data_IF_311215173723
#
_entry.id   IF_311215173723
#
_cell.length_a   1.000
_cell.length_b   1.000
_cell.length_c   1.000
_cell.angle_alpha   90.00
_cell.angle_beta   90.00
_cell.angle_gamma   90.00
#
_symmetry.space_group_name_H-M   'P 1'
#
loop_
_entity.id
_entity.type
_entity.pdbx_description
1 polymer ?
#
# COMPACT_ATOMS: atom_id res chain seq x y z
N UNK A 1 -17.04 16.46 3.66
CA UNK A 1 -15.66 16.31 4.66
C UNK A 1 -14.71 17.31 3.08
N UNK A 2 -14.38 18.35 3.59
CA UNK A 2 -13.33 18.60 2.69
C UNK A 2 -11.92 17.78 2.56
N UNK A 3 -11.41 17.71 1.48
CA UNK A 3 -10.23 16.85 1.06
C UNK A 3 -9.16 18.09 1.92
N UNK A 4 -8.61 17.79 2.86
CA UNK A 4 -7.51 18.51 3.35
C UNK A 4 -6.26 18.58 2.49
N UNK A 5 -5.81 19.98 2.09
CA UNK A 5 -5.24 20.66 0.87
C UNK A 5 -4.11 19.79 1.25
N UNK A 6 -3.17 18.94 0.28
CA UNK A 6 -2.06 18.66 0.28
C UNK A 6 -1.23 19.57 -0.69
N UNK A 7 -0.12 19.81 0.00
CA UNK A 7 0.82 20.78 -1.28
C UNK A 7 1.42 19.97 -2.07
N UNK A 8 1.37 21.15 -3.43
CA UNK A 8 2.11 19.89 -4.40
C UNK A 8 3.62 19.39 -4.25
N UNK A 9 3.91 20.31 -3.64
CA UNK A 9 5.80 20.14 -3.57
C UNK A 9 5.61 18.77 -1.93
N UNK A 10 4.38 18.50 -1.44
CA UNK A 10 4.44 17.43 -0.66
C UNK A 10 4.13 15.95 -1.32
N UNK A 11 3.21 16.22 -2.45
CA UNK A 11 2.70 15.86 -3.16
C UNK A 11 3.62 14.84 -4.02
N UNK A 12 4.49 15.72 -4.47
CA UNK A 12 6.06 15.34 -5.43
C UNK A 12 7.14 14.89 -4.66
N UNK A 13 7.29 15.42 -2.76
CA UNK A 13 7.78 14.67 -2.52
C UNK A 13 7.41 12.78 -2.06
N UNK A 14 6.19 12.45 -1.77
CA UNK A 14 5.86 11.36 -1.18
C UNK A 14 5.61 10.56 -2.83
N UNK A 15 5.65 11.06 -3.61
CA UNK A 15 5.98 10.22 -5.12
C UNK A 15 7.02 10.12 -5.47
N UNK A 16 7.98 10.54 -5.37
CA UNK A 16 9.44 10.39 -5.79
C UNK A 16 9.80 9.32 -5.19
N UNK A 17 9.76 9.35 -3.41
CA UNK A 17 10.13 8.53 -2.33
C UNK A 17 9.83 7.57 -2.29
N UNK A 18 8.46 7.23 -2.68
CA UNK A 18 7.97 5.93 -3.48
C UNK A 18 8.58 5.26 -4.93
N UNK A 19 9.05 6.44 -5.43
CA UNK A 19 9.42 6.13 -6.67
C UNK A 19 8.16 5.41 -7.68
N UNK A 20 6.84 6.38 -7.40
CA UNK A 20 6.02 5.90 -8.30
C UNK A 20 5.05 4.36 -7.93
N UNK A 21 5.38 3.97 -7.24
CA UNK A 21 5.15 2.50 -6.33
C UNK A 21 4.33 2.64 -5.19
N UNK A 22 3.05 2.02 -5.60
CA UNK A 22 2.07 2.02 -4.77
C UNK A 22 2.67 1.70 -3.45
N UNK A 23 2.90 1.98 -2.50
CA UNK A 23 3.66 1.71 -0.45
C UNK A 23 3.02 0.49 0.15
N UNK A 24 1.93 -0.26 -0.38
CA UNK A 24 0.79 -1.29 0.19
C UNK A 24 0.65 -2.18 -0.85
N UNK A 25 0.17 -2.02 -1.99
CA UNK A 25 0.53 -3.14 -3.09
C UNK A 25 1.59 -3.58 -4.07
N UNK A 26 2.42 -2.83 -4.13
CA UNK A 26 3.83 -2.56 -4.86
C UNK A 26 3.44 -2.24 -6.46
N UNK A 27 2.30 -1.93 -6.88
CA UNK A 27 1.57 -1.82 -8.21
C UNK A 27 2.23 -0.23 -8.48
N UNK A 28 2.46 -0.57 -10.06
CA UNK A 28 3.79 0.81 -10.63
C UNK A 28 2.51 1.78 -11.26
N UNK A 29 2.88 2.85 -10.85
CA UNK A 29 2.28 4.10 -11.32
C UNK A 29 2.20 4.13 -13.06
N UNK A 30 3.37 3.75 -13.60
CA UNK A 30 3.80 3.68 -15.17
C UNK A 30 2.69 3.01 -16.02
N UNK A 31 2.06 1.49 -15.07
CA UNK A 31 1.05 0.43 -15.88
C UNK A 31 -0.28 0.73 -14.56
N UNK A 32 -0.61 1.59 -13.97
CA UNK A 32 -1.83 2.49 -13.24
C UNK A 32 -3.04 2.42 -14.55
N UNK A 33 -3.96 2.23 -14.39
CA UNK A 33 -5.19 2.70 -15.47
C UNK A 33 -5.37 4.15 -14.73
N UNK A 34 -5.52 4.31 -13.28
CA UNK A 34 -5.95 5.80 -12.33
C UNK A 34 -4.61 6.08 -12.27
N UNK A 35 -4.26 6.98 -11.48
CA UNK A 35 -3.00 7.95 -11.04
C UNK A 35 -3.24 7.74 -9.38
N UNK A 36 -1.87 7.38 -9.34
CA UNK A 36 -1.68 7.03 -7.40
C UNK A 36 -2.52 8.11 -6.69
N UNK A 37 -2.65 8.01 -5.29
CA UNK A 37 -3.17 9.21 -4.70
C UNK A 37 -2.26 9.39 -3.27
N UNK A 38 -1.93 10.24 -2.99
CA UNK A 38 -1.75 10.10 -1.56
C UNK A 38 -2.55 9.97 0.09
N UNK A 39 -2.51 8.71 0.51
CA UNK A 39 -3.22 8.37 1.55
C UNK A 39 -2.07 8.93 2.82
N UNK A 40 -3.30 9.22 3.87
CA UNK A 40 -2.74 9.31 5.33
C UNK A 40 -2.70 8.06 6.02
N UNK A 41 -1.69 8.03 6.19
CA UNK A 41 -1.15 6.61 6.86
C UNK A 41 -1.81 6.72 8.36
N UNK A 42 -2.22 7.51 8.78
CA UNK A 42 -3.10 7.96 10.05
C UNK A 42 -3.94 8.79 9.40
N UNK A 43 -5.10 8.18 9.17
CA UNK A 43 -6.42 9.42 8.50
C UNK A 43 -6.49 10.80 9.64
N UNK A 44 -6.98 11.53 8.45
CA UNK A 44 -7.01 12.96 9.03
C UNK A 44 -8.39 12.82 10.13
N UNK A 45 -9.23 12.27 9.68
CA UNK A 45 -10.58 11.87 10.65
C UNK A 45 -10.17 11.41 12.38
N UNK A 46 -9.21 11.19 12.01
CA UNK A 46 -8.31 10.10 13.91
C UNK A 46 -7.02 11.13 13.99
N UNK A 47 -7.18 12.80 13.58
CA UNK A 47 -6.06 13.43 14.11
C UNK A 47 -4.98 13.19 13.29
N UNK A 48 -5.13 12.55 11.80
CA UNK A 48 -3.44 12.13 11.32
C UNK A 48 -3.18 13.55 10.28
N UNK A 49 -1.91 14.51 10.74
CA UNK A 49 -1.10 15.43 10.30
C UNK A 49 -0.75 14.97 8.74
N UNK A 50 -1.35 16.32 8.02
CA UNK A 50 -0.20 16.16 6.86
C UNK A 50 0.97 16.53 6.31
N UNK A 51 1.76 15.62 7.17
CA UNK A 51 2.92 15.65 6.87
C UNK A 51 4.13 14.21 6.30
N UNK A 52 4.81 14.70 5.65
CA UNK A 52 5.67 13.63 4.98
C UNK A 52 5.51 12.24 5.71
N UNK A 53 5.93 11.87 6.88
CA UNK A 53 6.02 10.81 7.34
C UNK A 53 4.04 10.06 8.12
N UNK A 54 3.66 10.96 7.69
CA UNK A 54 2.20 10.84 7.86
C UNK A 54 1.66 10.27 5.89
N UNK A 55 2.58 10.54 5.41
CA UNK A 55 1.72 10.47 3.82
C UNK A 55 2.22 8.97 3.61
N UNK A 56 1.66 8.10 2.47
CA UNK A 56 1.94 7.05 1.52
C UNK A 56 1.51 7.46 -0.05
N UNK A 57 2.24 6.50 -0.50
CA UNK A 57 2.01 6.62 -2.02
C UNK A 57 0.77 5.58 -2.46
N UNK A 58 0.05 5.66 -2.56
CA UNK A 58 -1.38 4.12 -2.52
C UNK A 58 -2.00 4.74 -4.45
N UNK A 59 -2.55 2.98 -4.58
CA UNK A 59 -3.25 3.16 -5.38
C UNK A 59 -4.75 3.72 -4.77
N UNK A 60 -5.56 4.21 -5.47
CA UNK A 60 -7.19 3.98 -5.32
C UNK A 60 -7.59 3.47 -4.26
N UNK A 61 -7.46 1.83 -5.41
CA UNK A 61 -8.38 0.62 -4.27
C UNK A 61 -7.52 0.43 -3.12
N UNK A 62 -6.57 0.43 -2.89
CA UNK A 62 -6.01 0.27 -1.67
C UNK A 62 -6.33 1.15 -0.71
N UNK A 63 -6.13 2.78 -0.66
CA UNK A 63 -6.59 3.86 -0.43
C UNK A 63 -8.25 3.69 0.33
N UNK A 64 -8.64 3.25 -0.99
CA UNK A 64 -10.44 2.78 -0.44
C UNK A 64 -10.47 1.74 0.77
N UNK A 65 -10.11 0.74 0.27
CA UNK A 65 -9.97 -0.26 1.54
C UNK A 65 -9.70 0.44 2.76
N UNK A 66 -8.60 1.22 3.14
CA UNK A 66 -7.91 1.49 4.09
C UNK A 66 -9.10 2.46 4.71
N UNK A 67 -9.53 3.28 3.66
CA UNK A 67 -10.52 4.55 4.17
C UNK A 67 -9.34 4.90 5.83
N UNK A 68 -10.34 4.53 6.38
CA UNK A 68 -10.15 5.39 7.99
C UNK A 68 -9.54 4.31 8.97
N UNK A 69 -9.21 3.20 8.60
CA UNK A 69 -8.67 1.85 8.80
C UNK A 69 -7.30 2.05 9.15
N UNK A 70 -6.23 2.13 10.62
CA UNK A 70 -5.33 1.82 11.00
C UNK A 70 -4.22 0.50 11.43
N UNK A 71 -5.95 -0.60 11.36
CA UNK A 71 -5.40 -1.70 12.09
C UNK A 71 -6.89 -2.44 11.54
N UNK A 72 -6.30 -4.23 11.84
CA UNK A 72 -7.34 -4.82 11.27
C UNK A 72 -6.66 -6.23 12.12
N UNK A 73 -8.13 -7.45 11.84
CA UNK A 73 -7.63 -8.23 12.18
C UNK A 73 -6.84 -9.43 11.10
N UNK A 74 -5.68 -9.86 11.89
CA UNK A 74 -4.93 -11.03 11.82
C UNK A 74 -5.76 -12.51 10.91
N UNK A 75 -5.86 -12.61 9.87
CA UNK A 75 -6.81 -13.93 9.62
C UNK A 75 -6.33 -15.41 10.27
N UNK A 76 -5.62 -15.30 10.81
CA UNK A 76 -4.52 -16.66 11.30
C UNK A 76 -5.22 -16.91 12.55
N UNK A 77 -4.66 -15.35 13.29
CA UNK A 77 -4.48 -15.29 15.05
C UNK A 77 -6.20 -14.64 15.70
N UNK A 78 -6.88 -13.91 14.55
CA UNK A 78 -8.03 -12.84 14.72
C UNK A 78 -7.42 -11.93 15.60
N UNK A 79 -6.20 -11.55 16.12
CA UNK A 79 -5.95 -10.32 17.06
C UNK A 79 -5.84 -9.31 16.12
N UNK A 80 -6.41 -8.31 16.77
CA UNK A 80 -6.62 -6.75 16.38
C UNK A 80 -4.82 -6.69 15.83
N UNK A 81 -4.17 -6.50 15.22
CA UNK A 81 -3.01 -5.72 14.67
C UNK A 81 -3.02 -4.54 14.26
N UNK A 82 -1.69 -4.00 14.15
CA UNK A 82 -1.30 -2.29 13.23
C UNK A 82 -1.21 -3.00 11.89
N UNK A 83 -1.86 -1.98 11.08
CA UNK A 83 -1.56 -2.12 9.16
C UNK A 83 -0.05 -1.83 9.44
N UNK A 84 0.28 -2.04 8.13
CA UNK A 84 1.63 -1.76 7.60
C UNK A 84 1.69 -0.52 7.36
N UNK A 85 2.85 0.11 8.63
CA UNK A 85 3.12 1.35 8.28
C UNK A 85 4.52 1.71 7.43
N UNK A 86 4.71 1.85 6.26
CA UNK A 86 5.69 2.36 5.38
C UNK A 86 6.66 3.33 5.42
N UNK A 87 6.58 4.21 6.63
CA UNK A 87 7.49 5.23 7.33
C UNK A 87 7.96 4.49 8.37
N UNK A 88 7.98 3.57 9.76
CA UNK A 88 8.27 2.71 10.42
C UNK A 88 8.22 1.84 10.26
N UNK A 89 8.01 0.81 9.32
CA UNK A 89 8.21 -0.65 9.15
C UNK A 89 8.75 -1.01 7.95
N UNK A 90 9.50 -2.01 7.71
CA UNK A 90 10.44 -2.45 6.49
C UNK A 90 9.21 -3.04 6.17
N UNK A 91 9.17 -3.21 4.10
CA UNK A 91 8.96 -4.22 3.73
C UNK A 91 8.83 -5.97 3.62
N UNK A 92 10.67 -6.04 4.04
CA UNK A 92 10.84 -7.21 3.60
C UNK A 92 11.15 -7.91 4.85
N UNK A 93 10.41 -7.58 6.43
CA UNK A 93 10.20 -8.12 7.41
C UNK A 93 8.90 -8.26 7.44
N UNK A 94 7.72 -7.68 6.85
CA UNK A 94 6.28 -7.89 6.72
C UNK A 94 5.78 -8.62 5.65
N UNK A 95 6.20 -8.72 4.60
CA UNK A 95 6.03 -8.81 3.10
C UNK A 95 6.94 -10.46 2.31
N UNK A 96 6.59 -11.16 1.18
CA UNK A 96 7.74 -11.35 0.86
C UNK A 96 6.53 -12.04 -0.39
N UNK A 97 7.01 -12.33 -1.52
CA UNK A 97 6.43 -12.55 -2.92
C UNK A 97 6.39 -14.53 -3.29
N UNK A 98 5.28 -14.98 -3.40
CA UNK A 98 5.18 -16.16 -3.95
C UNK A 98 6.19 -16.43 -5.12
N UNK A 99 6.39 -17.40 -5.07
CA UNK A 99 7.11 -18.09 -6.65
C UNK A 99 7.25 -17.52 -8.17
N UNK A 100 6.03 -17.56 -8.22
CA UNK A 100 5.59 -16.78 -9.50
C UNK A 100 5.17 -15.28 -9.38
N UNK A 101 5.97 -14.42 -8.49
CA UNK A 101 5.99 -13.13 -7.92
C UNK A 101 4.56 -12.59 -8.38
N UNK A 102 3.48 -13.13 -8.16
CA UNK A 102 2.11 -12.72 -8.61
C UNK A 102 1.18 -12.57 -7.15
N UNK A 103 1.45 -12.99 -6.16
CA UNK A 103 1.13 -12.93 -4.68
C UNK A 103 1.85 -12.33 -3.33
N UNK A 104 1.82 -11.58 -3.39
CA UNK A 104 1.95 -10.77 -2.13
C UNK A 104 1.57 -11.53 -0.65
N UNK A 105 2.89 -12.63 0.25
CA UNK A 105 2.33 -12.90 1.25
C UNK A 105 3.45 -12.79 2.60
N UNK A 106 1.79 -12.55 3.40
CA UNK A 106 2.23 -11.90 4.80
C UNK A 106 3.49 -13.15 5.93
N UNK A 107 4.06 -12.57 6.27
CA UNK A 107 4.87 -13.60 7.26
C UNK A 107 5.42 -13.11 8.21
N UNK A 108 4.19 -11.92 8.62
CA UNK A 108 3.88 -11.57 10.32
C UNK A 108 2.32 -11.56 10.14
N UNK A 109 1.77 -11.26 11.29
CA UNK A 109 0.60 -10.75 11.77
C UNK A 109 -0.08 -9.13 11.10
N UNK A 110 0.75 -8.24 11.21
CA UNK A 110 0.65 -7.40 10.39
C UNK A 110 0.54 -7.22 8.65
N UNK A 111 1.46 -8.26 7.80
CA UNK A 111 1.75 -8.33 6.85
C UNK A 111 0.26 -9.30 6.66
N UNK A 112 0.11 -10.10 7.35
CA UNK A 112 -1.43 -11.00 7.05
C UNK A 112 -2.78 -9.72 6.70
N UNK A 113 -2.73 -9.21 8.36
CA UNK A 113 -3.88 -8.36 8.41
C UNK A 113 -3.27 -7.31 7.36
N UNK A 114 -2.88 -6.14 6.86
CA UNK A 114 -2.63 -5.90 5.75
C UNK A 114 -2.76 -6.50 4.68
N UNK A 115 -2.91 -7.22 4.02
CA UNK A 115 -3.24 -7.73 2.67
C UNK A 115 -4.87 -8.53 2.86
N UNK A 116 -4.94 -8.81 3.87
CA UNK A 116 -6.54 -9.00 4.21
C UNK A 116 -7.40 -8.05 4.04
N UNK A 117 -6.91 -6.98 5.03
CA UNK A 117 -7.86 -5.76 4.71
C UNK A 117 -7.66 -4.86 3.28
N UNK A 118 -6.46 -4.79 2.60
CA UNK A 118 -6.67 -4.01 1.70
C UNK A 118 -6.48 -4.44 0.35
N UNK A 119 -6.73 -5.73 0.16
CA UNK A 119 -7.04 -7.02 -1.03
C UNK A 119 -5.95 -6.10 -1.82
N UNK A 120 -4.36 -6.81 -1.18
CA UNK A 120 -3.36 -6.19 -2.31
C UNK A 120 -2.98 -7.62 -3.24
N UNK A 121 -3.53 -8.82 -3.21
CA UNK A 121 -3.86 -9.84 -3.63
C UNK A 121 -4.59 -9.72 -4.84
N UNK A 122 -5.90 -8.96 -4.93
CA UNK A 122 -7.18 -8.74 -6.40
C UNK A 122 -6.61 -9.38 -7.38
N UNK A 123 -7.87 -9.94 -7.66
CA UNK A 123 -7.43 -10.68 -9.49
C UNK A 123 -7.23 -9.97 -9.98
N UNK A 124 -7.72 -8.18 -10.52
CA UNK A 124 -7.08 -7.61 -11.62
C UNK A 124 -5.36 -7.31 -11.30
N UNK A 125 -4.91 -6.98 -9.57
CA UNK A 125 -3.72 -7.04 -9.46
C UNK A 125 -2.86 -8.40 -9.68
N UNK A 126 -2.72 -9.78 -9.29
CA UNK A 126 -2.41 -10.92 -9.55
C UNK A 126 -1.75 -10.92 -11.42
N UNK A 127 -3.06 -10.44 -12.20
CA UNK A 127 -3.94 -10.50 -13.54
C UNK A 127 -2.64 -9.37 -14.13
N UNK A 128 -2.59 -8.65 -13.56
CA UNK A 128 -1.20 -7.35 -14.43
C UNK A 128 0.37 -7.80 -13.30
N UNK A 129 0.07 -8.24 -12.46
CA UNK A 129 1.86 -8.97 -11.63
C UNK A 129 2.26 -10.24 -12.77
N UNK A 130 0.85 -10.67 -13.88
CA UNK A 130 1.47 -11.97 -14.08
C UNK A 130 2.55 -11.37 -15.47
N UNK A 131 1.88 -10.51 -16.51
CA UNK A 131 2.33 -9.90 -17.79
C UNK A 131 3.58 -9.21 -17.10
N UNK A 132 3.28 -8.37 -15.87
CA UNK A 132 4.69 -7.55 -15.81
C UNK A 132 5.86 -8.39 -15.33
N UNK A 133 5.73 -9.40 -14.87
CA UNK A 133 6.49 -10.54 -13.91
C UNK A 133 7.56 -11.13 -15.30
N UNK A 134 6.61 -11.45 -16.53
CA UNK A 134 6.81 -11.94 -18.19
C UNK A 134 7.47 -10.81 -18.20
N UNK A 135 7.65 -10.03 -18.87
CA UNK A 135 8.64 -8.65 -19.32
C UNK A 135 8.97 -8.04 -18.57
N UNK A 136 9.66 -8.69 -17.12
CA UNK A 136 10.59 -8.14 -16.32
C UNK A 136 10.62 -7.15 -15.81
N UNK A 137 9.24 -6.55 -15.21
CA UNK A 137 9.33 -5.18 -14.54
C UNK A 137 8.20 -6.01 -12.89
N UNK A 138 7.94 -7.04 -13.09
CA UNK A 138 7.73 -7.33 -11.78
C UNK A 138 8.47 -8.61 -11.13
N UNK A 139 9.28 -7.98 -9.75
CA UNK A 139 8.66 -7.29 -8.65
C UNK A 139 9.16 -5.87 -8.90
N UNK A 140 8.59 -4.79 -8.41
CA UNK A 140 9.74 -4.06 -8.52
C UNK A 140 10.86 -3.84 -7.43
N UNK A 141 11.40 -2.97 -8.03
CA UNK A 141 12.81 -2.77 -7.56
C UNK A 141 12.69 -2.08 -5.98
#
# INVERSE_FOLDING_TARGET
MSSEYIPVALKQLVFDRAKGICEYCRSQAKFAIDSLVIDHIQPVSRGGETIANNLALSCQTCNNYKYTKTEANDPVTNEVVSLFHPRQMIWQEHFTWNEDVTQMIGITPVGRATIALLQTNREGVRNIRRVLAIMGYHPPD
#
